data_IF_187790835715
#
_entry.id   IF_187790835715
#
_cell.length_a   1.000
_cell.length_b   1.000
_cell.length_c   1.000
_cell.angle_alpha   90.00
_cell.angle_beta   90.00
_cell.angle_gamma   90.00
#
_symmetry.space_group_name_H-M   'P 1'
#
loop_
_entity.id
_entity.type
_entity.pdbx_description
1 polymer ?
#
# COMPACT_ATOMS: atom_id res chain seq x y z
N UNK A 1 -5.79 59.84 -34.42
CA UNK A 1 -5.76 58.76 -33.20
C UNK A 1 -5.63 57.37 -34.28
N UNK A 2 -5.94 57.26 -35.09
CA UNK A 2 -5.59 55.80 -35.61
C UNK A 2 -4.25 55.43 -35.76
N UNK A 3 -2.91 56.23 -35.48
CA UNK A 3 -1.95 55.94 -35.59
C UNK A 3 -1.24 55.11 -34.40
N UNK A 4 -1.87 55.29 -32.96
CA UNK A 4 -1.84 54.44 -32.04
C UNK A 4 -2.25 53.25 -31.71
N UNK A 5 -3.08 52.58 -32.17
CA UNK A 5 -3.35 51.51 -32.45
C UNK A 5 -2.51 50.54 -33.18
N UNK A 6 -1.87 50.64 -33.80
CA UNK A 6 -1.12 49.86 -35.24
C UNK A 6 0.39 49.51 -34.41
N UNK A 7 0.54 50.19 -33.11
CA UNK A 7 1.61 50.12 -32.40
C UNK A 7 1.36 49.54 -31.26
N UNK A 8 0.41 49.08 -30.81
CA UNK A 8 0.20 48.56 -29.39
C UNK A 8 0.57 46.39 -29.75
N UNK A 9 1.54 46.44 -29.26
CA UNK A 9 2.01 45.14 -28.96
C UNK A 9 1.45 43.98 -27.78
N UNK A 10 0.71 45.02 -27.06
CA UNK A 10 0.08 44.29 -26.11
C UNK A 10 -0.86 43.12 -26.42
N UNK A 11 -1.57 43.27 -27.40
CA UNK A 11 -2.76 41.91 -27.87
C UNK A 11 -1.35 41.12 -28.42
N UNK A 12 -0.47 41.20 -28.89
CA UNK A 12 0.67 39.80 -29.08
C UNK A 12 0.72 39.60 -28.15
N UNK A 13 1.47 39.88 -27.10
CA UNK A 13 1.83 39.26 -25.66
C UNK A 13 0.53 38.53 -25.16
N UNK A 14 -0.85 38.78 -25.09
CA UNK A 14 -1.91 38.54 -24.84
C UNK A 14 -1.76 37.05 -25.53
N UNK A 15 -1.66 37.07 -26.90
CA UNK A 15 -1.65 35.14 -27.28
C UNK A 15 -0.50 34.90 -27.34
N UNK A 16 0.64 35.30 -27.08
CA UNK A 16 1.51 34.39 -26.77
C UNK A 16 1.32 33.81 -25.06
N UNK A 17 1.17 34.39 -24.36
CA UNK A 17 0.61 34.16 -22.76
C UNK A 17 -0.64 33.16 -23.01
N UNK A 18 -2.07 33.49 -23.57
CA UNK A 18 -2.48 32.23 -24.08
C UNK A 18 -2.51 31.13 -24.45
N UNK A 19 -1.44 30.78 -25.23
CA UNK A 19 -1.07 29.41 -25.48
C UNK A 19 0.03 29.01 -24.51
N UNK A 20 0.83 30.09 -23.93
CA UNK A 20 1.71 29.46 -22.71
C UNK A 20 0.92 29.48 -21.55
N UNK A 21 0.27 29.98 -20.82
CA UNK A 21 -0.53 29.47 -19.90
C UNK A 21 -0.85 28.42 -19.38
N UNK A 22 -1.76 27.45 -20.53
CA UNK A 22 -2.11 26.44 -20.02
C UNK A 22 -1.45 25.57 -19.94
N UNK A 23 0.11 25.37 -20.21
CA UNK A 23 1.08 24.57 -20.03
C UNK A 23 1.49 24.62 -18.96
N UNK A 24 1.67 25.74 -18.48
CA UNK A 24 2.44 26.68 -17.45
C UNK A 24 1.64 26.00 -16.01
N UNK A 25 0.44 26.22 -15.90
CA UNK A 25 -0.41 25.72 -15.20
C UNK A 25 -0.82 24.29 -15.31
N UNK A 26 -0.95 23.53 -16.19
CA UNK A 26 -0.59 22.44 -16.06
C UNK A 26 0.28 21.67 -15.80
N UNK A 27 1.83 21.84 -15.41
CA UNK A 27 2.98 21.76 -15.31
C UNK A 27 2.68 21.95 -13.54
N UNK A 28 2.85 23.23 -12.90
CA UNK A 28 2.40 23.65 -11.57
C UNK A 28 1.69 23.14 -10.72
N UNK A 29 -0.06 23.06 -11.59
CA UNK A 29 -0.35 22.26 -10.54
C UNK A 29 -0.22 20.74 -10.74
N UNK A 30 0.62 20.36 -11.78
CA UNK A 30 0.64 18.87 -11.38
C UNK A 30 1.51 18.37 -11.14
N UNK A 31 2.39 19.18 -10.79
CA UNK A 31 3.44 19.08 -9.57
C UNK A 31 3.32 19.34 -8.34
N UNK A 32 2.02 20.27 -7.79
CA UNK A 32 1.95 20.25 -6.62
C UNK A 32 0.82 18.95 -6.45
N UNK A 33 0.09 18.82 -7.03
CA UNK A 33 -0.82 17.13 -7.00
C UNK A 33 0.01 15.84 -7.04
N UNK A 34 1.30 16.09 -7.22
CA UNK A 34 2.32 15.04 -7.58
C UNK A 34 2.94 14.81 -5.65
N UNK A 35 3.34 16.03 -5.14
CA UNK A 35 3.89 16.50 -4.10
C UNK A 35 3.21 16.57 -2.91
N UNK A 36 1.53 16.51 -3.04
CA UNK A 36 0.76 16.12 -2.17
C UNK A 36 0.47 14.83 -2.29
N UNK A 37 0.70 13.94 -3.36
CA UNK A 37 0.55 12.22 -3.06
C UNK A 37 1.74 11.94 -2.88
N UNK A 38 3.18 12.35 -2.91
CA UNK A 38 4.84 12.00 -2.18
C UNK A 38 4.34 11.75 -0.90
N UNK A 39 3.68 13.54 0.04
CA UNK A 39 3.50 13.60 0.80
C UNK A 39 2.52 12.72 1.81
N UNK A 40 1.35 12.58 1.60
CA UNK A 40 0.48 11.43 1.90
C UNK A 40 1.05 10.00 1.67
N UNK A 41 2.18 9.64 0.85
CA UNK A 41 2.94 8.36 0.90
C UNK A 41 3.70 8.18 2.25
N UNK A 42 4.79 9.66 2.59
CA UNK A 42 5.31 9.80 3.65
C UNK A 42 4.56 9.30 5.15
N UNK A 43 3.58 10.14 5.07
CA UNK A 43 2.79 10.41 6.13
C UNK A 43 2.29 8.79 6.44
N UNK A 44 1.74 8.21 5.65
CA UNK A 44 1.21 6.80 5.51
C UNK A 44 2.64 5.78 6.23
N UNK A 45 3.77 5.64 5.78
CA UNK A 45 4.93 5.58 5.83
C UNK A 45 4.97 5.46 7.41
N UNK A 46 5.53 6.84 7.73
CA UNK A 46 5.54 6.94 9.24
C UNK A 46 4.90 6.66 9.71
N UNK A 47 3.30 6.93 9.95
CA UNK A 47 2.26 6.20 10.50
C UNK A 47 2.56 4.48 10.77
N UNK A 48 3.24 4.16 9.73
CA UNK A 48 3.11 2.24 9.94
C UNK A 48 4.36 1.82 10.67
N UNK A 49 5.48 2.89 10.27
CA UNK A 49 7.04 2.56 11.21
C UNK A 49 6.57 2.59 12.80
N UNK A 50 5.62 3.86 12.94
CA UNK A 50 5.96 3.76 14.46
C UNK A 50 4.52 2.81 14.84
N UNK A 51 4.08 2.30 14.08
CA UNK A 51 2.91 0.74 14.73
C UNK A 51 3.59 -0.13 14.76
N UNK A 52 5.08 -0.21 14.16
CA UNK A 52 6.06 -1.36 13.90
C UNK A 52 6.66 -1.24 15.14
N UNK A 53 7.03 0.00 15.37
CA UNK A 53 7.62 -0.15 17.27
C UNK A 53 6.89 -0.65 17.53
N UNK A 54 5.51 -0.03 17.99
CA UNK A 54 4.28 -0.43 19.07
C UNK A 54 4.26 -1.57 18.94
N UNK A 55 4.47 -2.45 18.10
CA UNK A 55 3.65 -3.93 18.08
C UNK A 55 4.41 -4.50 18.94
N UNK A 56 5.83 -4.33 19.57
CA UNK A 56 6.19 -4.97 20.54
C UNK A 56 6.15 -5.11 21.70
N UNK A 57 5.26 -3.94 22.32
CA UNK A 57 5.15 -3.30 23.71
C UNK A 57 3.61 -4.31 23.83
N UNK A 58 3.77 -4.69 25.00
CA UNK A 58 3.11 -5.40 25.73
C UNK A 58 1.40 -4.85 25.77
N UNK A 59 0.85 -3.72 25.78
CA UNK A 59 -0.54 -3.41 25.31
C UNK A 59 -1.03 -3.57 23.59
N UNK A 60 -0.26 -4.05 22.52
CA UNK A 60 -0.34 -4.30 21.79
C UNK A 60 -0.07 -5.38 20.89
N UNK A 61 0.28 -6.55 21.70
CA UNK A 61 1.51 -8.52 21.06
C UNK A 61 -0.70 -8.55 20.81
N UNK A 62 -1.42 -8.46 21.44
CA UNK A 62 -2.65 -9.02 21.43
C UNK A 62 -3.95 -8.17 20.93
N UNK A 63 -3.28 -7.04 20.61
CA UNK A 63 -4.42 -5.91 20.68
C UNK A 63 -4.41 -5.05 19.18
N UNK A 64 -4.44 -6.14 17.91
CA UNK A 64 -3.89 -5.23 16.68
C UNK A 64 -4.90 -4.39 16.21
N UNK A 65 -5.95 -4.02 16.48
CA UNK A 65 -7.30 -3.11 16.45
C UNK A 65 -6.73 -2.08 17.30
N UNK A 66 -5.86 -1.75 18.60
CA UNK A 66 -5.27 -0.83 18.81
C UNK A 66 -4.49 0.06 17.87
N UNK A 67 -3.27 -0.96 17.57
CA UNK A 67 -2.30 -0.77 16.45
C UNK A 67 -2.90 0.71 15.39
N UNK A 68 -3.70 -0.37 14.92
CA UNK A 68 -4.54 0.00 13.64
C UNK A 68 -5.37 1.35 13.93
N UNK A 69 -5.98 1.38 15.13
CA UNK A 69 -6.43 2.57 15.37
C UNK A 69 -5.32 3.81 15.57
N UNK A 70 -4.48 3.91 16.07
CA UNK A 70 -2.99 4.61 16.18
C UNK A 70 -2.64 4.66 15.05
N UNK A 71 -2.51 4.01 13.95
CA UNK A 71 -2.00 4.32 12.68
C UNK A 71 -2.73 5.14 11.88
N UNK A 72 -4.39 5.28 11.98
CA UNK A 72 -5.67 5.86 11.42
C UNK A 72 -5.42 7.18 12.60
N UNK A 73 -5.59 7.46 13.36
CA UNK A 73 -5.24 8.47 13.82
C UNK A 73 -4.14 9.59 13.37
N UNK A 74 -2.88 8.92 13.44
CA UNK A 74 -1.70 9.36 12.59
C UNK A 74 -2.03 10.53 11.07
N UNK A 75 -2.73 9.23 10.49
CA UNK A 75 -3.04 9.59 8.98
C UNK A 75 -3.91 10.56 9.26
N UNK A 76 -5.08 10.64 9.45
CA UNK A 76 -6.12 11.45 9.90
C UNK A 76 -6.22 12.70 10.85
N UNK A 77 -4.86 13.18 11.19
CA UNK A 77 -4.31 14.14 11.27
C UNK A 77 -4.15 15.22 10.24
N UNK A 78 -3.81 14.51 9.35
CA UNK A 78 -3.23 15.21 8.09
C UNK A 78 -4.28 15.10 6.83
N UNK A 79 -5.28 13.64 6.97
CA UNK A 79 -6.23 13.47 5.57
C UNK A 79 -7.06 12.77 6.52
N UNK A 80 -8.18 13.87 7.34
CA UNK A 80 -8.92 14.22 8.15
C UNK A 80 -10.17 12.80 7.25
N UNK A 81 -11.02 12.94 5.91
CA UNK A 81 -11.76 12.09 5.12
C UNK A 81 -11.00 10.39 4.88
N UNK A 82 -9.59 10.51 5.12
CA UNK A 82 -9.36 9.40 4.29
C UNK A 82 -9.44 8.05 4.65
N UNK A 83 -10.09 7.27 3.87
CA UNK A 83 -10.61 5.36 4.18
C UNK A 83 -9.06 5.10 4.35
N UNK A 84 -8.97 4.59 5.62
CA UNK A 84 -7.79 3.76 5.96
C UNK A 84 -7.43 2.37 6.21
N UNK A 85 -7.36 1.22 5.70
CA UNK A 85 -7.67 -0.39 5.84
C UNK A 85 -6.30 -1.20 5.59
N UNK A 86 -6.40 -2.16 6.58
CA UNK A 86 -5.57 -2.44 6.81
C UNK A 86 -5.33 -4.31 6.69
N UNK A 87 -4.53 -4.84 6.36
CA UNK A 87 -3.84 -6.03 5.68
C UNK A 87 -2.80 -6.83 6.16
N UNK A 88 -3.20 -8.12 6.93
CA UNK A 88 -1.86 -8.64 7.75
C UNK A 88 -1.40 -10.13 6.81
N UNK A 89 -0.66 -10.49 6.94
CA UNK A 89 -0.09 -12.04 6.48
C UNK A 89 0.96 -11.97 7.01
N UNK A 90 0.94 -13.50 7.96
CA UNK A 90 2.12 -14.35 8.98
C UNK A 90 2.51 -15.05 8.14
N UNK A 91 3.89 -15.22 8.17
CA UNK A 91 4.66 -16.10 7.41
C UNK A 91 5.77 -16.84 8.60
N UNK A 92 6.32 -17.61 8.42
CA UNK A 92 7.06 -18.22 9.68
C UNK A 92 8.44 -17.56 9.27
N UNK A 93 9.08 -17.51 8.44
CA UNK A 93 10.28 -17.12 7.93
C UNK A 93 10.44 -15.77 6.95
N UNK A 94 10.85 -14.81 7.29
CA UNK A 94 11.31 -13.56 6.14
C UNK A 94 11.76 -13.86 5.15
N UNK A 95 12.19 -15.52 4.55
CA UNK A 95 12.38 -15.85 3.61
C UNK A 95 11.44 -16.60 2.69
N UNK A 96 10.40 -16.40 3.38
CA UNK A 96 8.88 -17.34 2.39
C UNK A 96 8.39 -16.00 2.19
N UNK A 97 8.11 -15.14 2.62
CA UNK A 97 7.49 -14.12 1.92
C UNK A 97 6.65 -13.62 0.41
N UNK A 98 5.28 -14.21 0.27
CA UNK A 98 4.94 -14.02 -0.73
C UNK A 98 5.58 -15.57 -2.11
N UNK A 99 5.94 -16.43 -0.87
CA UNK A 99 6.24 -17.73 -2.02
C UNK A 99 4.94 -18.57 -1.91
N UNK A 100 4.99 -19.27 -2.76
CA UNK A 100 3.89 -20.16 -3.45
C UNK A 100 3.96 -21.42 -1.99
N UNK A 101 3.31 -22.86 -1.42
CA UNK A 101 3.57 -23.62 -0.90
C UNK A 101 4.50 -24.55 -1.62
N UNK A 102 5.51 -25.24 -1.09
CA UNK A 102 5.92 -26.46 -1.34
C UNK A 102 4.78 -27.46 -2.38
N UNK A 103 5.16 -27.79 -3.75
CA UNK A 103 4.30 -29.17 -3.97
C UNK A 103 5.30 -30.24 -4.59
N UNK A 104 4.77 -31.48 -5.11
CA UNK A 104 5.62 -32.40 -5.80
C UNK A 104 4.96 -32.44 -7.48
N UNK A 105 5.57 -31.54 -7.70
CA UNK A 105 5.67 -32.09 -9.37
C UNK A 105 6.05 -33.19 -9.89
N UNK A 106 4.72 -34.17 -9.73
CA UNK A 106 4.78 -35.18 -10.70
C UNK A 106 4.82 -35.37 -12.26
N UNK A 107 4.21 -34.22 -12.91
CA UNK A 107 4.18 -34.02 -14.60
C UNK A 107 5.51 -33.43 -15.54
N UNK A 108 6.30 -32.60 -14.34
CA UNK A 108 7.24 -31.83 -14.93
C UNK A 108 6.87 -30.20 -15.08
N UNK A 109 5.93 -30.12 -14.72
CA UNK A 109 5.43 -28.72 -15.79
C UNK A 109 5.45 -27.69 -15.20
N UNK A 110 6.53 -27.31 -13.55
CA UNK A 110 6.43 -26.59 -12.35
C UNK A 110 5.09 -25.93 -12.22
N UNK A 111 3.74 -26.45 -12.15
CA UNK A 111 2.92 -26.10 -11.86
C UNK A 111 1.96 -26.59 -10.70
N UNK A 112 1.31 -26.63 -9.68
CA UNK A 112 0.70 -27.46 -8.84
C UNK A 112 -0.60 -28.16 -9.54
N UNK A 113 -1.15 -29.05 -9.67
CA UNK A 113 -1.96 -29.59 -10.70
C UNK A 113 -2.70 -30.09 -9.70
N UNK A 114 -4.07 -30.71 -9.66
CA UNK A 114 -4.82 -31.50 -9.05
C UNK A 114 -4.67 -32.94 -9.03
N UNK A 115 -4.08 -33.05 -8.19
CA UNK A 115 -3.87 -34.54 -7.91
C UNK A 115 -2.28 -34.78 -7.40
N UNK A 116 -1.87 -33.77 -7.10
CA UNK A 116 -0.57 -33.62 -6.60
C UNK A 116 0.20 -33.12 -5.17
N UNK A 117 0.64 -33.88 -4.53
CA UNK A 117 0.95 -33.59 -3.10
C UNK A 117 1.80 -32.39 -2.80
N UNK A 118 1.06 -31.42 -1.96
CA UNK A 118 1.77 -30.30 -1.22
C UNK A 118 1.80 -30.45 0.42
N UNK A 119 2.85 -29.62 0.77
CA UNK A 119 3.16 -29.21 2.18
C UNK A 119 2.19 -27.34 2.30
N UNK A 120 1.48 -28.26 3.16
CA UNK A 120 0.23 -26.93 3.40
C UNK A 120 0.76 -26.69 5.13
N UNK A 121 1.40 -25.65 4.76
CA UNK A 121 1.89 -24.58 5.45
C UNK A 121 1.26 -23.58 6.25
N UNK A 122 -0.15 -23.42 5.86
CA UNK A 122 -1.10 -22.17 6.45
C UNK A 122 -1.62 -22.94 7.40
N UNK A 123 -1.78 -24.49 6.75
CA UNK A 123 -3.07 -25.04 7.72
C UNK A 123 -4.66 -25.13 7.32
N UNK A 124 -4.73 -24.53 6.13
CA UNK A 124 -6.11 -24.26 5.21
C UNK A 124 -6.24 -25.59 4.24
N UNK A 125 -5.75 -26.46 4.13
CA UNK A 125 -5.91 -28.10 3.37
C UNK A 125 -6.08 -27.27 2.11
N UNK A 126 -5.46 -26.21 1.58
CA UNK A 126 -5.99 -26.37 0.21
C UNK A 126 -4.12 -25.54 -0.69
N UNK A 127 -3.60 -25.90 -1.55
CA UNK A 127 -2.36 -25.65 -1.82
C UNK A 127 -2.74 -23.94 -2.11
N UNK A 128 -1.80 -23.39 -1.65
CA UNK A 128 -1.83 -21.46 -2.04
C UNK A 128 -0.56 -20.96 -2.72
N UNK A 129 -0.92 -19.95 -3.88
CA UNK A 129 -0.07 -19.32 -4.07
C UNK A 129 0.81 -18.62 -3.57
N UNK A 130 0.42 -18.02 -2.26
CA UNK A 130 1.08 -17.42 -1.37
C UNK A 130 0.62 -18.12 0.03
N UNK A 131 2.15 -18.65 0.92
CA UNK A 131 1.77 -19.77 1.65
C UNK A 131 1.29 -18.72 3.34
N UNK A 132 1.11 -17.35 3.01
CA UNK A 132 1.00 -16.68 4.22
C UNK A 132 -0.12 -16.62 5.05
N UNK A 133 -0.45 -17.07 6.04
CA UNK A 133 -1.37 -16.65 6.78
C UNK A 133 -2.27 -15.16 7.01
N UNK A 134 -3.30 -15.57 6.66
CA UNK A 134 -4.11 -14.30 7.01
C UNK A 134 -4.23 -13.64 8.21
N UNK A 135 -4.39 -12.09 8.73
CA UNK A 135 -4.04 -11.97 10.05
C UNK A 135 -2.94 -11.88 10.89
N UNK A 136 -2.97 -11.65 12.24
CA UNK A 136 -1.44 -12.04 12.92
C UNK A 136 -0.71 -13.10 12.71
N UNK A 137 -1.18 -14.02 12.44
CA UNK A 137 -0.28 -15.41 12.74
C UNK A 137 0.02 -15.64 14.21
N UNK A 138 1.14 -16.45 14.90
CA UNK A 138 1.29 -17.36 16.18
C UNK A 138 2.71 -16.57 16.48
N UNK A 139 3.22 -16.62 17.90
CA UNK A 139 4.42 -16.32 18.27
C UNK A 139 5.47 -16.65 17.28
N UNK A 140 6.27 -15.43 17.30
CA UNK A 140 7.61 -15.92 16.67
C UNK A 140 7.16 -16.08 14.76
N UNK A 141 6.38 -15.39 14.62
CA UNK A 141 5.65 -15.07 12.80
C UNK A 141 6.29 -13.70 12.38
N UNK A 142 6.56 -13.93 11.56
CA UNK A 142 6.83 -12.48 10.83
C UNK A 142 5.61 -12.22 9.78
N UNK A 143 5.10 -10.66 10.09
CA UNK A 143 3.85 -10.63 9.66
C UNK A 143 3.93 -9.30 9.04
N UNK A 144 3.61 -9.44 7.75
CA UNK A 144 3.93 -8.34 6.59
C UNK A 144 2.39 -7.56 6.76
N UNK A 145 2.58 -6.81 7.63
CA UNK A 145 1.32 -5.03 7.91
C UNK A 145 1.29 -4.40 6.73
N UNK A 146 0.09 -4.57 5.59
CA UNK A 146 -0.38 -3.38 4.78
C UNK A 146 -1.23 -2.69 5.44
N UNK A 147 -0.82 -1.26 5.04
CA UNK A 147 -1.51 -0.15 5.39
C UNK A 147 -1.86 0.17 3.85
N UNK A 148 -3.15 0.41 3.75
CA UNK A 148 -3.80 1.61 2.37
C UNK A 148 -4.32 2.66 2.84
N UNK A 149 -4.55 3.82 2.15
CA UNK A 149 -5.32 4.63 2.47
C UNK A 149 -5.86 5.64 1.24
N UNK A 150 -7.33 5.49 0.69
CA UNK A 150 -7.36 5.94 -0.07
C UNK A 150 -8.37 7.87 0.52
N UNK A 151 -8.18 8.29 -0.85
CA UNK A 151 -8.00 9.90 -0.30
C UNK A 151 -8.59 10.69 -1.65
N UNK A 152 -9.33 11.45 -1.40
CA UNK A 152 -9.52 12.50 -2.96
C UNK A 152 -8.78 13.50 -3.03
N UNK A 153 -8.19 13.78 -4.52
CA UNK A 153 -7.16 14.50 -4.81
C UNK A 153 -8.02 16.01 -4.72
N UNK A 154 -6.87 16.82 -3.87
CA UNK A 154 -7.89 18.52 -3.56
C UNK A 154 -7.42 19.02 -4.76
N UNK A 155 -6.36 18.98 -6.02
CA UNK A 155 -6.50 19.87 -6.88
C UNK A 155 -7.31 18.86 -8.29
N UNK A 156 -7.86 19.60 -9.47
CA UNK A 156 -9.02 18.75 -10.28
C UNK A 156 -8.34 18.75 -11.50
N UNK A 157 -6.89 18.44 -11.66
CA UNK A 157 -6.08 18.08 -12.25
C UNK A 157 -6.48 16.22 -13.14
N UNK A 158 -7.12 15.64 -11.77
CA UNK A 158 -7.57 14.50 -12.44
C UNK A 158 -8.68 14.71 -13.10
N UNK A 159 -9.23 15.89 -13.42
CA UNK A 159 -10.43 15.88 -14.49
C UNK A 159 -10.21 16.25 -15.57
N UNK A 160 -8.83 17.52 -15.99
CA UNK A 160 -8.10 17.30 -17.10
C UNK A 160 -7.66 16.06 -17.56
N UNK A 161 -7.00 15.42 -17.27
CA UNK A 161 -6.52 14.40 -17.37
C UNK A 161 -6.89 13.01 -17.27
N UNK A 162 -8.62 13.00 -17.47
CA UNK A 162 -9.64 11.74 -17.58
C UNK A 162 -9.10 10.75 -16.41
N UNK A 163 -8.60 11.18 -15.36
CA UNK A 163 -8.12 10.18 -14.32
C UNK A 163 -9.80 10.10 -12.96
N UNK A 164 -9.91 9.09 -12.28
CA UNK A 164 -10.43 9.46 -11.00
C UNK A 164 -9.90 10.20 -10.03
N UNK A 165 -10.82 11.05 -8.88
CA UNK A 165 -10.69 12.13 -8.09
C UNK A 165 -9.74 11.04 -7.26
N UNK A 166 -10.82 10.29 -6.62
CA UNK A 166 -9.93 9.37 -6.09
C UNK A 166 -8.25 8.79 -6.34
N UNK A 167 -7.50 8.81 -5.10
CA UNK A 167 -6.05 7.69 -5.23
C UNK A 167 -5.72 7.12 -3.96
N UNK A 168 -5.54 6.02 -4.10
CA UNK A 168 -4.95 5.14 -3.20
C UNK A 168 -3.45 4.98 -3.07
N UNK A 169 -3.18 5.22 -1.82
CA UNK A 169 -1.82 4.59 -1.28
C UNK A 169 -1.99 3.44 -0.39
N UNK A 170 -0.01 2.87 -0.45
CA UNK A 170 0.05 1.83 -0.09
C UNK A 170 1.41 1.97 0.62
N UNK A 171 1.08 1.45 1.91
CA UNK A 171 2.31 1.49 2.70
C UNK A 171 2.15 0.23 3.27
N UNK A 172 3.99 -0.56 3.46
CA UNK A 172 4.28 -2.14 3.67
C UNK A 172 4.91 -1.77 5.04
N UNK A 173 5.27 -2.49 5.88
CA UNK A 173 6.37 -2.91 6.98
C UNK A 173 6.10 -4.31 7.53
N UNK A 174 7.25 -4.94 8.04
CA UNK A 174 7.27 -6.15 8.51
C UNK A 174 7.67 -6.21 10.13
N UNK A 175 6.57 -6.88 10.72
CA UNK A 175 6.64 -7.06 12.13
C UNK A 175 7.50 -8.40 12.34
N UNK A 176 7.73 -8.86 13.77
CA UNK A 176 8.08 -10.07 14.21
C UNK A 176 6.57 -10.29 15.65
N UNK A 177 5.94 -11.49 15.67
CA UNK A 177 5.62 -11.45 16.73
C UNK A 177 6.22 -11.46 18.12
N UNK A 178 5.94 -11.39 19.79
CA UNK A 178 6.28 -11.37 20.34
C UNK A 178 5.38 -12.41 21.20
N UNK A 179 5.62 -13.50 22.36
CA UNK A 179 6.77 -13.83 22.90
C UNK A 179 7.38 -14.56 21.71
N UNK A 180 8.83 -14.79 22.04
CA UNK A 180 9.61 -15.85 20.81
C UNK A 180 10.09 -16.86 21.34
N UNK A 181 8.61 -17.66 21.91
CA UNK A 181 8.24 -18.95 21.84
C UNK A 181 8.25 -20.06 20.69
N UNK A 182 9.20 -20.66 20.33
CA UNK A 182 8.95 -21.88 19.26
C UNK A 182 8.00 -22.22 18.59
N UNK A 183 7.55 -21.87 17.70
CA UNK A 183 6.93 -21.63 16.67
C UNK A 183 6.28 -22.98 16.42
N UNK A 184 5.02 -23.07 16.86
CA UNK A 184 4.10 -24.05 17.05
C UNK A 184 3.56 -24.90 15.71
N UNK A 185 3.88 -23.94 14.28
CA UNK A 185 3.12 -24.15 12.85
C UNK A 185 3.73 -25.71 12.65
N UNK A 186 3.04 -26.46 12.66
CA UNK A 186 3.22 -28.17 12.32
C UNK A 186 2.42 -27.96 10.74
N UNK A 187 3.76 -27.88 9.77
CA UNK A 187 3.62 -27.85 8.52
C UNK A 187 2.61 -29.57 8.08
N UNK A 188 1.82 -29.90 7.15
CA UNK A 188 1.42 -30.93 7.12
C UNK A 188 1.25 -31.44 5.44
N UNK A 189 2.04 -32.60 4.98
CA UNK A 189 2.07 -33.23 3.87
C UNK A 189 0.52 -33.41 3.63
N UNK A 190 -0.42 -32.92 2.60
CA UNK A 190 -1.72 -33.42 2.13
C UNK A 190 -1.10 -33.98 0.54
N UNK A 191 -1.75 -35.09 0.76
CA UNK A 191 -1.15 -35.95 -1.06
C UNK A 191 -3.22 -36.09 -1.30
N UNK A 192 -3.99 -35.84 -2.34
CA UNK A 192 -5.15 -35.80 -3.22
C UNK A 192 -4.76 -36.97 -4.42
#
# INVERSE_FOLDING_TARGET
>A
MARGLARDKRGTAFMEFALAAPLFLMLTLGGIDYCWQLYGQQVLQGAVNIAARSSTTEGYINNTAALDIVVRNKVRTVFKNAQVDFSRRAYESFTEVGKPEPFTDKNGNNRYDSGECFEDMNGNANWDTDRGNTGNGSSDDVVVYIASMKYDRILPIWRMLGQPQEKTLYATTVLRNQPYSTNTSVSKVICS
#
